data_IF_620420019059
#
_entry.id   IF_620420019059
#
_cell.length_a   1.000
_cell.length_b   1.000
_cell.length_c   1.000
_cell.angle_alpha   90.00
_cell.angle_beta   90.00
_cell.angle_gamma   90.00
#
_symmetry.space_group_name_H-M   'P 1'
#
loop_
_entity.id
_entity.type
_entity.pdbx_description
1 polymer ?
#
# COMPACT_ATOMS: atom_id res chain seq x y z
N UNK A 1 5.20 -2.31 17.61
CA UNK A 1 5.79 -2.11 16.62
C UNK A 1 5.06 -1.17 15.50
N UNK A 2 4.65 -0.29 14.89
CA UNK A 2 3.63 0.05 14.48
C UNK A 2 3.62 -0.13 13.04
N UNK A 3 2.53 -1.04 12.66
CA UNK A 3 2.18 -1.90 11.52
C UNK A 3 1.77 -0.98 10.56
N UNK A 4 2.80 -1.26 9.18
CA UNK A 4 2.39 -0.29 8.31
C UNK A 4 1.75 -1.42 7.05
N UNK A 5 0.59 -0.88 6.26
CA UNK A 5 -0.33 -2.11 5.52
C UNK A 5 -0.02 -1.53 3.85
N UNK A 6 0.70 -2.45 3.38
CA UNK A 6 0.57 -2.64 1.81
C UNK A 6 -0.18 -2.87 0.54
N UNK A 7 -0.78 -2.56 -0.11
CA UNK A 7 -1.32 -3.35 -0.83
C UNK A 7 -1.23 -2.51 -2.64
N UNK A 8 -1.90 -2.97 -3.75
CA UNK A 8 -1.57 -3.11 -5.51
C UNK A 8 -3.06 -3.10 -5.66
N UNK A 9 -2.77 -2.52 -6.71
CA UNK A 9 -3.65 -3.46 -8.48
C UNK A 9 -2.97 -4.17 -9.33
N UNK A 10 -3.71 -4.43 -10.23
CA UNK A 10 -2.80 -5.44 -10.93
C UNK A 10 -1.76 -4.80 -12.27
N UNK A 11 -1.37 -3.53 -12.23
CA UNK A 11 -0.59 -2.77 -12.90
C UNK A 11 0.78 -3.77 -12.93
N UNK A 12 1.29 -3.57 -14.09
CA UNK A 12 2.78 -4.39 -14.34
C UNK A 12 3.75 -3.76 -13.60
N UNK A 13 4.12 -2.03 -13.47
CA UNK A 13 4.68 -1.78 -12.43
C UNK A 13 4.77 -1.75 -10.81
N UNK A 14 3.63 -2.54 -10.50
CA UNK A 14 3.15 -2.77 -9.54
C UNK A 14 3.83 -3.33 -8.03
N UNK A 15 4.23 -4.38 -8.85
CA UNK A 15 5.63 -4.99 -8.09
C UNK A 15 6.98 -3.98 -7.23
N UNK A 16 7.50 -3.65 -8.94
CA UNK A 16 8.39 -2.75 -8.43
C UNK A 16 8.50 -1.43 -7.36
N UNK A 17 7.29 -0.64 -8.03
CA UNK A 17 6.98 0.17 -6.76
C UNK A 17 6.62 -0.09 -5.50
N UNK A 18 6.45 -1.27 -5.19
CA UNK A 18 6.30 -2.24 -3.98
C UNK A 18 7.43 -2.55 -3.65
N UNK A 19 8.12 -2.92 -3.71
CA UNK A 19 9.62 -3.15 -3.90
C UNK A 19 10.21 -2.41 -3.10
N UNK A 20 10.17 -0.91 -3.66
CA UNK A 20 10.65 0.45 -3.91
C UNK A 20 10.04 0.94 -2.23
N UNK A 21 9.17 1.09 -2.37
CA UNK A 21 8.56 1.64 -0.85
C UNK A 21 8.30 0.45 0.48
N UNK A 22 8.78 -0.74 0.27
CA UNK A 22 8.86 -1.50 1.23
C UNK A 22 9.87 -1.35 1.88
N UNK A 23 11.08 -0.85 0.74
CA UNK A 23 12.58 -0.57 1.35
C UNK A 23 12.58 0.58 2.23
N UNK A 24 12.02 1.26 1.53
CA UNK A 24 12.15 3.16 1.88
C UNK A 24 11.46 2.85 3.66
N UNK A 25 10.27 2.01 3.64
CA UNK A 25 9.48 1.67 4.97
C UNK A 25 10.08 1.27 6.36
N UNK A 26 10.58 0.18 5.22
CA UNK A 26 11.63 -0.77 6.54
C UNK A 26 12.75 0.07 6.89
N UNK A 27 13.54 0.78 6.20
CA UNK A 27 14.96 1.55 6.48
C UNK A 27 14.32 2.78 7.59
N UNK A 28 13.34 3.14 7.67
CA UNK A 28 12.62 4.37 8.48
C UNK A 28 11.97 3.33 9.77
N UNK A 29 12.01 2.19 9.79
CA UNK A 29 12.05 1.28 11.03
C UNK A 29 10.30 0.54 11.57
N UNK A 30 9.58 0.91 9.82
CA UNK A 30 8.14 0.39 10.12
C UNK A 30 7.84 -1.07 9.85
N UNK A 31 7.33 -1.93 10.83
CA UNK A 31 7.14 -2.90 10.29
C UNK A 31 5.83 -3.12 9.09
N UNK A 32 6.73 -3.57 8.16
CA UNK A 32 5.71 -3.47 6.36
C UNK A 32 5.24 -4.85 6.35
N UNK A 33 3.48 -4.96 6.57
CA UNK A 33 2.43 -6.07 5.69
C UNK A 33 2.04 -5.43 4.80
N UNK A 34 2.92 -6.77 3.30
CA UNK A 34 2.54 -6.76 2.16
C UNK A 34 1.31 -7.79 1.64
N UNK A 35 -0.07 -6.96 1.59
CA UNK A 35 -0.97 -7.60 1.19
C UNK A 35 -1.86 -7.95 -0.46
N UNK A 36 -0.82 -8.12 -0.99
CA UNK A 36 -1.05 -7.91 -2.55
C UNK A 36 -1.38 -7.89 -3.01
N UNK A 37 -2.31 -7.73 -3.62
CA UNK A 37 -3.55 -7.42 -4.96
C UNK A 37 -4.76 -7.32 -4.28
N UNK A 38 -5.01 -6.30 -4.06
CA UNK A 38 -6.66 -5.86 -3.47
C UNK A 38 -6.84 -4.60 -3.66
N UNK A 39 -8.36 -4.38 -3.74
CA UNK A 39 -9.35 -3.31 -4.19
C UNK A 39 -8.32 -1.75 -2.77
N UNK A 40 -8.66 -1.12 -3.27
CA UNK A 40 -8.76 0.37 -2.33
C UNK A 40 -9.08 0.01 -0.73
N UNK A 41 -10.56 -0.27 -1.22
CA UNK A 41 -11.23 -0.12 0.36
C UNK A 41 -10.86 -1.09 1.13
N UNK A 42 -10.49 -2.55 0.53
CA UNK A 42 -10.03 -3.10 1.31
C UNK A 42 -8.32 -3.00 2.37
N UNK A 43 -7.65 -1.87 1.60
CA UNK A 43 -6.90 -1.80 2.49
C UNK A 43 -6.78 -0.52 3.42
N UNK A 44 -7.83 0.05 3.38
CA UNK A 44 -8.72 1.06 4.13
C UNK A 44 -9.15 0.52 5.27
N UNK A 45 -10.03 -0.29 4.64
CA UNK A 45 -10.80 -1.27 6.02
C UNK A 45 -9.63 -1.94 6.87
N UNK A 46 -9.14 -2.59 6.50
CA UNK A 46 -8.06 -3.97 7.26
C UNK A 46 -7.57 -2.23 8.39
N UNK A 47 -7.03 -1.10 7.92
CA UNK A 47 -6.06 -0.12 8.33
C UNK A 47 -6.79 -0.53 9.78
N UNK A 48 -8.16 0.53 9.91
CA UNK A 48 -8.83 0.65 10.94
C UNK A 48 -9.21 -0.74 11.24
N UNK A 49 -9.30 -2.13 10.91
CA UNK A 49 -9.67 -3.46 11.58
C UNK A 49 -8.86 -3.97 11.96
N UNK A 50 -7.54 -3.59 11.87
CA UNK A 50 -6.46 -4.18 12.58
C UNK A 50 -5.42 -3.20 13.56
N UNK A 51 -6.03 -2.10 13.57
CA UNK A 51 -5.27 -1.20 14.41
C UNK A 51 -3.74 -0.87 13.74
N UNK A 52 -3.69 -0.79 12.76
CA UNK A 52 -2.54 -0.64 11.80
C UNK A 52 -2.32 1.25 12.08
N UNK A 53 -1.05 1.51 11.92
CA UNK A 53 -0.82 3.18 12.24
C UNK A 53 -0.91 3.73 10.93
N UNK A 54 -0.54 2.81 9.82
CA UNK A 54 -1.50 3.57 8.38
C UNK A 54 -1.02 2.15 7.34
N UNK A 55 -1.35 2.46 5.97
CA UNK A 55 -1.70 2.13 5.36
C UNK A 55 -0.44 2.64 3.41
N UNK A 56 -0.53 2.16 2.63
CA UNK A 56 -0.93 2.65 1.22
C UNK A 56 -1.06 1.77 0.20
N UNK A 57 -1.69 2.43 -0.94
CA UNK A 57 -2.06 1.57 -1.94
C UNK A 57 -1.03 2.09 -3.26
N UNK A 58 -0.87 0.84 -4.05
CA UNK A 58 -0.21 0.97 -5.91
C UNK A 58 -1.04 1.08 -6.52
N UNK A 59 -1.80 2.09 -6.75
CA UNK A 59 -2.73 2.17 -8.11
C UNK A 59 -3.17 3.62 -8.40
N UNK A 60 -3.64 3.73 -10.05
CA UNK A 60 -3.68 5.03 -11.03
C UNK A 60 -5.09 4.71 -10.73
N UNK A 61 -6.09 4.20 -10.04
CA UNK A 61 -7.40 3.83 -10.46
C UNK A 61 -8.05 3.53 -11.65
N UNK A 62 -8.58 4.76 -12.18
CA UNK A 62 -9.23 4.28 -13.28
C UNK A 62 -7.81 4.83 -14.66
N UNK A 63 -7.38 5.36 -14.82
CA UNK A 63 -5.63 5.98 -15.43
C UNK A 63 -5.26 4.51 -16.03
N UNK A 64 -4.61 4.80 -17.54
CA UNK A 64 -4.35 4.16 -18.65
C UNK A 64 -2.96 3.17 -17.57
N UNK A 65 -3.00 1.73 -18.16
CA UNK A 65 -1.86 0.90 -17.44
C UNK A 65 -0.61 1.10 -16.96
N UNK A 66 -0.10 2.40 -18.26
CA UNK A 66 1.25 2.68 -18.25
C UNK A 66 1.14 3.62 -17.11
N UNK A 67 0.48 4.19 -15.95
CA UNK A 67 0.46 4.97 -14.96
C UNK A 67 0.55 4.28 -14.15
N UNK A 68 1.02 5.05 -13.01
CA UNK A 68 0.74 4.54 -11.45
C UNK A 68 0.77 5.60 -10.28
N UNK A 69 0.81 5.21 -8.87
CA UNK A 69 0.26 6.15 -8.20
C UNK A 69 0.62 5.88 -6.66
N UNK A 70 0.69 6.20 -5.69
CA UNK A 70 0.57 6.42 -4.56
C UNK A 70 -0.30 6.32 -3.32
N UNK A 71 -0.99 6.35 -2.64
CA UNK A 71 -1.99 6.44 -1.98
C UNK A 71 -2.07 6.14 -0.41
N UNK A 72 -1.44 7.15 0.05
CA UNK A 72 -1.74 6.96 1.60
C UNK A 72 -2.56 6.99 2.55
N UNK A 73 -3.27 6.10 3.49
CA UNK A 73 -4.22 6.11 4.23
C UNK A 73 -3.89 6.29 5.87
N UNK A 74 -4.73 6.46 6.90
CA UNK A 74 -4.96 6.15 7.78
C UNK A 74 -6.29 6.36 8.57
N UNK A 75 -6.11 6.40 9.87
CA UNK A 75 -7.68 6.12 10.51
C UNK A 75 -8.46 7.14 10.37
N UNK A 76 -8.01 8.63 9.40
CA UNK A 76 -8.85 9.77 9.55
C UNK A 76 -9.37 10.10 8.00
#
# INVERSE_FOLDING_TARGET
>A
RRRFLLGRDTRPAGPEVRDALTSGLLDAGADVADLGVLPTPAIAYLISHTGASAGAVISASHNPAAENGIKFLNHL
#
